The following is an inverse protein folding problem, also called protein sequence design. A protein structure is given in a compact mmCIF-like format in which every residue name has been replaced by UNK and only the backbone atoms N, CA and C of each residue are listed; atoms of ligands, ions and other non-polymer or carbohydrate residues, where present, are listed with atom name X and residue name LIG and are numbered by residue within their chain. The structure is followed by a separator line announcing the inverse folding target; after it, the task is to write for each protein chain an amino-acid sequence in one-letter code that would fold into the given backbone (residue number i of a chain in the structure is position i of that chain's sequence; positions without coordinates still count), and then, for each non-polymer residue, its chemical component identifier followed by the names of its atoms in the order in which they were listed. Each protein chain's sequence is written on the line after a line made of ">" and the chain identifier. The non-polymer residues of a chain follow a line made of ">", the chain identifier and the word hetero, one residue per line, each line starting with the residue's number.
data_IF_111973246860
#
_entry.id   IF_111973246860
#
_cell.length_a   1.000
_cell.length_b   1.000
_cell.length_c   1.000
_cell.angle_alpha   90.00
_cell.angle_beta   90.00
_cell.angle_gamma   90.00
#
_symmetry.space_group_name_H-M   'P 1'
#
loop_
_entity.id
_entity.type
_entity.pdbx_description
1 polymer ?
#
# COMPACT_ATOMS: atom_id res chain seq x y z
N UNK A 1 -23.30 10.03 -14.28
CA UNK A 1 -22.10 11.29 -14.90
C UNK A 1 -21.57 11.55 -14.31
N UNK A 2 -19.81 10.89 -14.27
CA UNK A 2 -18.63 10.51 -13.96
C UNK A 2 -18.00 11.18 -13.66
N UNK A 3 -18.07 12.54 -12.54
CA UNK A 3 -17.30 13.59 -13.24
C UNK A 3 -15.67 13.04 -12.36
N UNK A 4 -14.97 12.87 -13.60
CA UNK A 4 -13.67 13.19 -13.50
C UNK A 4 -12.69 14.41 -12.92
N UNK A 5 -11.98 13.87 -11.67
CA UNK A 5 -11.40 15.28 -11.59
C UNK A 5 -10.38 16.19 -12.12
N UNK A 6 -11.11 17.29 -12.56
CA UNK A 6 -10.27 18.16 -13.66
C UNK A 6 -8.83 18.53 -12.77
N UNK A 7 -8.16 19.13 -13.58
CA UNK A 7 -6.60 19.49 -12.90
C UNK A 7 -6.92 20.55 -12.04
N UNK A 8 -7.71 21.55 -12.62
CA UNK A 8 -8.26 22.61 -12.08
C UNK A 8 -8.73 22.79 -10.21
N UNK A 9 -9.91 21.22 -10.83
CA UNK A 9 -10.67 21.04 -9.29
C UNK A 9 -9.55 20.32 -8.37
N UNK A 10 -8.78 19.52 -9.18
CA UNK A 10 -7.97 18.77 -7.91
C UNK A 10 -6.67 19.60 -7.74
N UNK A 11 -6.41 21.31 -8.28
CA UNK A 11 -5.60 22.20 -7.68
C UNK A 11 -6.44 23.09 -6.23
N UNK A 12 -7.42 23.33 -6.48
CA UNK A 12 -8.70 23.71 -5.36
C UNK A 12 -8.97 23.04 -4.31
N UNK A 13 -8.69 21.55 -4.21
CA UNK A 13 -9.18 20.83 -3.75
C UNK A 13 -7.86 20.03 -2.86
N UNK A 14 -6.62 20.19 -3.45
CA UNK A 14 -5.34 20.02 -2.81
C UNK A 14 -4.51 21.08 -2.12
N UNK A 15 -4.86 22.00 -2.50
CA UNK A 15 -4.44 23.65 -1.51
C UNK A 15 -4.77 23.59 -0.43
N UNK A 16 -5.96 22.94 -0.23
CA UNK A 16 -6.65 23.14 0.89
C UNK A 16 -5.61 21.91 2.27
N UNK A 17 -5.37 20.96 1.39
CA UNK A 17 -4.41 20.22 2.22
C UNK A 17 -5.56 19.28 2.76
N UNK A 18 -6.81 18.75 2.56
CA UNK A 18 -7.94 18.00 2.50
C UNK A 18 -7.34 16.61 1.61
N UNK A 19 -8.00 15.56 2.20
CA UNK A 19 -8.17 14.11 1.66
C UNK A 19 -9.21 14.08 0.81
N UNK A 20 -9.17 13.35 -0.17
CA UNK A 20 -10.55 13.56 -1.13
C UNK A 20 -10.79 11.84 -1.90
N UNK A 21 -11.42 11.70 -2.51
CA UNK A 21 -12.23 10.26 -3.30
C UNK A 21 -11.83 10.84 -4.55
N UNK A 22 -11.96 10.82 -5.23
CA UNK A 22 -12.01 10.54 -6.53
C UNK A 22 -12.87 8.76 -7.58
N UNK A 23 -14.53 9.50 -7.75
CA UNK A 23 -14.91 7.80 -7.63
C UNK A 23 -14.91 7.73 -9.59
N UNK A 24 -15.39 6.72 -9.61
CA UNK A 24 -15.51 6.23 -11.26
C UNK A 24 -14.31 6.96 -12.29
N UNK A 25 -13.15 6.69 -11.58
CA UNK A 25 -12.18 7.26 -12.62
C UNK A 25 -11.87 6.54 -14.12
N UNK A 26 -12.02 7.08 -15.04
CA UNK A 26 -11.84 6.74 -16.28
C UNK A 26 -10.50 6.68 -17.12
N UNK A 27 -9.76 5.66 -17.02
CA UNK A 27 -10.06 4.11 -17.90
C UNK A 27 -10.03 3.21 -16.27
N UNK A 28 -9.63 3.64 -15.89
CA UNK A 28 -9.78 2.89 -14.11
C UNK A 28 -9.03 1.84 -14.72
N UNK A 29 -9.02 0.98 -13.31
CA UNK A 29 -8.10 -0.43 -13.89
C UNK A 29 -8.75 -1.22 -14.99
N UNK A 30 -8.31 -1.81 -15.66
CA UNK A 30 -8.84 -2.52 -17.32
C UNK A 30 -8.34 -4.00 -17.19
N UNK A 31 -6.82 -4.13 -16.41
CA UNK A 31 -6.44 -5.71 -16.14
C UNK A 31 -7.30 -6.63 -15.07
N UNK A 32 -6.87 -7.65 -15.01
CA UNK A 32 -6.90 -7.98 -13.68
C UNK A 32 -6.42 -8.18 -12.60
N UNK A 33 -6.42 -7.27 -11.65
CA UNK A 33 -6.18 -6.90 -10.64
C UNK A 33 -7.00 -8.13 -9.10
N UNK A 34 -7.80 -8.95 -9.74
CA UNK A 34 -8.40 -9.88 -8.86
C UNK A 34 -7.46 -10.83 -7.92
N UNK A 35 -7.36 -11.42 -6.57
CA UNK A 35 -6.33 -12.11 -6.58
C UNK A 35 -6.08 -13.31 -7.18
N UNK A 36 -7.32 -13.92 -8.08
CA UNK A 36 -6.31 -15.06 -9.28
C UNK A 36 -5.55 -13.77 -10.23
N UNK A 37 -5.73 -12.82 -10.78
CA UNK A 37 -5.00 -12.29 -11.72
C UNK A 37 -3.89 -11.59 -10.87
N UNK A 38 -3.62 -11.86 -10.10
CA UNK A 38 -2.49 -10.70 -8.87
C UNK A 38 -1.54 -12.19 -9.04
N UNK A 39 -2.02 -13.60 -8.47
CA UNK A 39 -1.67 -14.56 -8.20
C UNK A 39 -0.73 -15.26 -9.64
N UNK A 40 -1.46 -15.13 -10.49
CA UNK A 40 -0.67 -15.70 -11.83
C UNK A 40 0.92 -14.59 -12.11
N UNK A 41 0.83 -13.47 -11.72
CA UNK A 41 1.91 -12.54 -11.80
C UNK A 41 2.62 -12.63 -10.90
N UNK A 42 2.51 -12.56 -9.63
CA UNK A 42 3.07 -12.75 -8.45
C UNK A 42 2.78 -13.54 -7.73
N UNK A 43 2.42 -14.86 -7.41
CA UNK A 43 2.30 -15.92 -7.17
C UNK A 43 3.76 -16.51 -6.65
N UNK A 44 4.77 -16.44 -7.47
CA UNK A 44 5.75 -17.89 -7.05
C UNK A 44 6.43 -16.96 -6.06
N UNK A 45 6.55 -15.49 -6.20
CA UNK A 45 7.34 -14.93 -4.88
C UNK A 45 7.00 -15.25 -3.61
N UNK A 46 8.01 -15.17 -2.49
CA UNK A 46 7.57 -15.97 -1.03
C UNK A 46 6.86 -14.62 -0.26
N UNK A 47 6.27 -14.76 0.59
CA UNK A 47 5.89 -13.66 0.91
C UNK A 47 5.66 -14.55 2.78
N UNK A 48 5.71 -12.72 3.71
CA UNK A 48 5.50 -13.14 5.17
C UNK A 48 3.95 -12.77 5.42
N UNK A 49 3.19 -13.81 5.91
CA UNK A 49 1.73 -13.33 6.25
C UNK A 49 1.90 -12.93 7.86
N UNK A 50 1.10 -11.92 8.32
CA UNK A 50 1.33 -11.94 10.05
C UNK A 50 -0.41 -11.80 10.34
N UNK A 51 -0.76 -11.98 11.29
CA UNK A 51 -1.82 -11.74 11.55
C UNK A 51 -2.15 -10.40 12.30
N UNK A 52 -3.23 -9.67 11.80
CA UNK A 52 -3.84 -8.32 12.29
C UNK A 52 -4.15 -8.31 13.76
N UNK A 53 -4.67 -9.38 14.38
CA UNK A 53 -4.90 -9.22 15.60
C UNK A 53 -3.59 -9.97 16.63
N UNK A 54 -2.95 -9.98 16.54
CA UNK A 54 -1.71 -11.23 16.86
C UNK A 54 -0.31 -10.87 16.47
N UNK A 55 0.06 -9.57 16.85
CA UNK A 55 1.33 -8.74 16.38
C UNK A 55 2.85 -9.78 16.76
N UNK A 56 2.47 -11.19 17.18
CA UNK A 56 3.38 -12.52 17.52
C UNK A 56 3.22 -13.09 16.19
N UNK A 57 2.04 -13.00 15.76
CA UNK A 57 1.90 -14.53 14.68
C UNK A 57 2.73 -14.14 13.65
N UNK A 58 3.12 -14.87 12.62
CA UNK A 58 3.60 -14.39 11.19
C UNK A 58 4.15 -16.22 10.78
N UNK A 59 3.62 -15.93 9.44
CA UNK A 59 4.51 -17.66 8.71
C UNK A 59 4.63 -17.11 6.98
N UNK A 60 5.53 -17.87 7.08
CA UNK A 60 5.98 -17.45 5.27
C UNK A 60 4.88 -18.37 4.34
N UNK A 61 4.44 -17.73 3.30
CA UNK A 61 3.58 -18.62 2.46
C UNK A 61 4.01 -17.99 1.00
N UNK A 62 3.77 -19.10 -0.06
CA UNK A 62 3.84 -18.40 -1.51
C UNK A 62 2.64 -17.27 -1.63
N UNK A 63 2.91 -16.23 -2.76
CA UNK A 63 2.07 -15.12 -3.09
C UNK A 63 0.43 -15.55 -3.10
N UNK A 64 0.62 -16.75 -3.59
CA UNK A 64 -0.42 -17.25 -4.62
C UNK A 64 -1.34 -17.85 -3.34
N UNK A 65 -0.69 -18.96 -2.56
CA UNK A 65 -1.34 -19.59 -1.65
C UNK A 65 -2.38 -18.62 -0.61
N UNK A 66 -1.54 -17.08 -0.08
CA UNK A 66 -1.98 -16.14 0.31
C UNK A 66 -3.53 -15.43 -0.23
N UNK A 67 -3.23 -15.05 -1.82
CA UNK A 67 -3.95 -13.96 -2.66
C UNK A 67 -5.18 -14.92 -2.57
N UNK A 68 -5.17 -16.52 -2.85
CA UNK A 68 -6.40 -17.23 -3.63
C UNK A 68 -6.91 -17.75 -2.23
N UNK A 69 -6.17 -17.81 -1.02
CA UNK A 69 -7.14 -17.68 0.34
C UNK A 69 -7.62 -16.91 1.12
N UNK A 70 -8.17 -15.69 0.30
CA UNK A 70 -8.21 -14.13 1.15
C UNK A 70 -9.98 -14.27 1.14
N UNK A 71 -10.60 -15.06 0.54
CA UNK A 71 -12.29 -15.02 0.53
C UNK A 71 -12.36 -16.38 0.96
N UNK A 72 -11.59 -17.28 1.85
CA UNK A 72 -11.90 -18.22 2.77
C UNK A 72 -12.15 -18.26 3.92
N UNK A 73 -12.90 -19.05 4.63
CA UNK A 73 -12.82 -19.28 6.16
C UNK A 73 -11.98 -19.06 7.29
N UNK A 74 -11.19 -18.27 7.43
CA UNK A 74 -10.13 -18.50 8.86
C UNK A 74 -10.37 -17.57 10.18
N UNK A 75 -9.92 -18.51 11.20
CA UNK A 75 -9.87 -18.04 12.42
C UNK A 75 -8.95 -16.37 12.63
N UNK A 76 -8.17 -16.46 11.74
CA UNK A 76 -7.53 -15.46 11.45
C UNK A 76 -7.15 -14.28 10.99
N UNK A 77 -7.25 -13.28 11.26
CA UNK A 77 -7.29 -11.99 10.19
C UNK A 77 -5.92 -11.76 9.50
N UNK A 78 -5.58 -12.07 8.48
CA UNK A 78 -4.27 -12.20 8.32
C UNK A 78 -4.23 -10.88 6.78
N UNK A 79 -2.55 -10.83 6.66
CA UNK A 79 -2.26 -9.44 5.20
C UNK A 79 -0.80 -9.91 5.34
N UNK A 80 -0.92 -9.58 4.12
CA UNK A 80 0.43 -9.68 3.17
C UNK A 80 1.32 -8.48 3.44
N UNK A 81 2.38 -9.38 3.71
CA UNK A 81 3.88 -8.43 4.15
C UNK A 81 4.87 -8.97 3.14
N UNK A 82 5.45 -9.04 2.03
CA UNK A 82 6.43 -9.95 1.52
C UNK A 82 7.50 -9.58 1.40
N UNK A 83 8.78 -11.00 1.09
CA UNK A 83 10.00 -11.17 1.12
C UNK A 83 10.90 -11.05 0.07
N UNK A 84 11.68 -10.16 0.04
CA UNK A 84 12.70 -9.94 -0.28
C UNK A 84 14.06 -10.75 0.09
N UNK A 85 13.71 -12.16 -0.64
CA UNK A 85 15.26 -13.56 -0.67
C UNK A 85 16.47 -12.26 -1.05
N UNK A 86 17.36 -12.49 -0.05
CA UNK A 86 18.94 -12.03 -0.77
C UNK A 86 19.30 -13.19 -0.59
N UNK A 87 19.72 -13.50 -1.76
CA UNK A 87 21.02 -14.41 -1.74
C UNK A 87 22.09 -14.06 -2.32
N UNK A 88 23.11 -14.03 -1.03
CA UNK A 88 24.50 -14.23 -0.82
C UNK A 88 25.32 -15.10 -1.53
N UNK A 89 25.92 -14.84 -2.77
CA UNK A 89 26.60 -16.29 -3.15
C UNK A 89 27.61 -16.51 -2.57
N UNK A 90 27.42 -17.22 -0.88
CA UNK A 90 28.81 -18.34 -0.73
C UNK A 90 28.50 -19.17 0.69
N UNK A 91 27.12 -19.50 1.01
CA UNK A 91 26.87 -19.40 1.94
C UNK A 91 24.82 -19.89 1.99
N UNK A 92 24.62 -20.91 1.79
CA UNK A 92 23.08 -21.03 1.83
C UNK A 92 22.54 -20.86 2.97
N UNK A 93 22.21 -19.12 3.63
CA UNK A 93 21.69 -18.66 4.19
C UNK A 93 20.64 -17.18 3.76
N UNK A 94 19.49 -17.66 3.00
CA UNK A 94 18.11 -17.32 2.58
C UNK A 94 17.86 -16.10 3.25
N UNK A 95 18.48 -15.18 4.02
CA UNK A 95 17.65 -14.03 4.94
C UNK A 95 16.68 -13.73 3.90
N UNK A 96 15.45 -13.72 4.28
CA UNK A 96 14.18 -12.62 3.91
C UNK A 96 13.91 -11.76 4.49
N UNK A 97 14.29 -10.39 4.01
CA UNK A 97 14.13 -8.99 4.46
C UNK A 97 12.16 -9.13 4.37
N UNK A 98 11.69 -8.62 5.06
CA UNK A 98 10.08 -8.23 5.07
C UNK A 98 9.91 -7.27 5.03
N UNK A 99 9.39 -6.73 3.72
CA UNK A 99 8.68 -5.26 3.78
C UNK A 99 7.50 -4.96 3.56
N UNK A 100 7.24 -3.96 4.26
CA UNK A 100 5.53 -3.55 4.47
C UNK A 100 5.09 -2.88 3.28
N UNK A 101 5.88 -2.83 2.39
CA UNK A 101 5.25 -2.39 0.90
C UNK A 101 5.75 -3.68 -0.18
N UNK A 102 5.02 -4.19 -1.17
CA UNK A 102 5.25 -5.02 -1.82
C UNK A 102 4.21 -5.14 -3.35
N UNK A 103 4.55 -5.62 -4.34
CA UNK A 103 6.23 -5.46 -4.58
C UNK A 103 6.62 -3.81 -4.60
N UNK A 104 7.70 -3.91 -4.53
CA UNK A 104 8.52 -2.26 -4.94
C UNK A 104 8.67 -2.19 -6.13
N UNK A 105 7.81 -0.42 -6.76
CA UNK A 105 8.06 -0.54 -7.73
C UNK A 105 8.73 -1.24 -9.06
N UNK A 106 10.25 -0.70 -8.94
CA UNK A 106 11.24 -1.78 -9.54
C UNK A 106 10.79 -3.33 -9.85
N UNK A 107 10.45 -3.76 -9.08
CA UNK A 107 9.99 -5.32 -8.79
C UNK A 107 8.23 -5.42 -9.13
N UNK A 108 7.98 -4.54 -9.31
CA UNK A 108 6.32 -4.48 -10.00
C UNK A 108 6.35 -4.18 -11.17
N UNK A 109 6.97 -3.58 -11.59
CA UNK A 109 7.45 -3.28 -13.07
C UNK A 109 7.83 -4.27 -14.06
N UNK A 110 9.00 -5.34 -13.40
CA UNK A 110 10.07 -5.91 -13.70
C UNK A 110 9.00 -7.34 -13.87
N UNK A 111 7.92 -7.30 -12.72
CA UNK A 111 7.24 -8.55 -13.00
C UNK A 111 6.37 -8.69 -14.22
N UNK A 112 5.57 -7.68 -14.08
CA UNK A 112 4.47 -6.90 -15.23
C UNK A 112 4.63 -5.83 -15.71
N UNK A 113 4.94 -5.37 -16.81
CA UNK A 113 5.00 -4.24 -17.59
C UNK A 113 3.64 -3.86 -17.67
N UNK A 114 2.45 -4.73 -17.97
CA UNK A 114 1.02 -4.74 -18.28
C UNK A 114 0.57 -4.27 -17.30
N UNK A 115 0.55 -4.82 -16.13
CA UNK A 115 0.05 -4.38 -14.72
C UNK A 115 0.13 -2.87 -14.54
N UNK A 116 1.43 -2.72 -14.63
CA UNK A 116 2.09 -1.51 -13.91
C UNK A 116 1.66 -0.12 -14.98
N UNK A 117 1.92 -0.70 -16.23
CA UNK A 117 1.19 0.61 -17.22
C UNK A 117 -0.36 0.94 -16.84
N UNK A 118 -0.89 -0.48 -16.67
CA UNK A 118 -2.63 -0.24 -16.21
C UNK A 118 -3.01 0.30 -15.27
N UNK A 119 -2.21 0.20 -14.14
CA UNK A 119 -2.06 1.21 -12.64
C UNK A 119 -2.12 2.45 -13.07
N UNK A 120 -0.16 3.34 -13.86
CA UNK A 120 -0.48 4.24 -14.65
C UNK A 120 -1.46 5.18 -14.73
N UNK A 121 -1.89 4.30 -15.97
CA UNK A 121 -3.46 4.77 -16.33
C UNK A 121 -4.68 4.66 -15.89
N UNK A 122 -4.91 4.27 -14.76
CA UNK A 122 -5.77 4.01 -13.67
C UNK A 122 -5.33 5.25 -13.19
N UNK A 123 -4.66 5.97 -12.55
CA UNK A 123 -4.64 6.95 -11.64
C UNK A 123 -5.21 8.22 -11.72
N UNK A 124 -5.89 8.90 -10.90
CA UNK A 124 -6.50 10.27 -10.95
C UNK A 124 -5.88 11.17 -10.57
N UNK A 125 -5.63 12.54 -11.78
CA UNK A 125 -4.99 13.63 -12.47
C UNK A 125 -3.61 13.36 -12.58
N UNK A 126 -3.23 12.29 -13.74
CA UNK A 126 -1.81 12.05 -14.18
C UNK A 126 -0.90 13.24 -14.10
N UNK A 127 -1.18 14.18 -14.04
CA UNK A 127 0.19 15.65 -14.35
C UNK A 127 0.63 15.41 -12.92
N UNK A 128 -0.19 15.19 -11.59
CA UNK A 128 0.17 14.91 -10.28
C UNK A 128 0.87 13.66 -9.89
N UNK A 129 0.01 12.44 -10.07
CA UNK A 129 -0.09 11.18 -10.00
C UNK A 129 1.36 9.89 -10.49
N UNK A 130 1.05 10.66 -11.88
CA UNK A 130 1.53 9.77 -12.67
C UNK A 130 3.35 10.08 -12.82
N UNK A 131 4.16 8.64 -12.66
CA UNK A 131 5.43 8.43 -13.04
C UNK A 131 6.01 9.78 -13.96
N UNK A 132 5.31 9.83 -15.55
CA UNK A 132 5.39 10.51 -16.40
C UNK A 132 4.97 12.03 -15.98
N UNK A 133 4.12 12.15 -14.97
CA UNK A 133 3.11 13.79 -14.42
C UNK A 133 4.20 14.89 -14.65
N UNK A 134 3.52 15.82 -15.19
CA UNK A 134 5.10 16.87 -15.68
C UNK A 134 4.88 17.79 -13.90
N UNK A 135 4.10 17.64 -13.21
CA UNK A 135 4.08 18.18 -12.02
C UNK A 135 4.13 17.05 -10.95
N UNK A 136 4.44 16.22 -11.08
CA UNK A 136 5.15 15.25 -10.13
C UNK A 136 6.99 15.61 -9.91
N UNK A 137 6.53 16.03 -8.73
CA UNK A 137 8.31 16.20 -8.72
C UNK A 137 9.02 15.36 -8.42
N UNK A 138 8.77 14.01 -7.95
CA UNK A 138 9.49 12.67 -7.70
C UNK A 138 10.32 12.40 -9.04
N UNK A 139 9.94 12.95 -10.13
CA UNK A 139 10.36 12.17 -11.52
C UNK A 139 11.43 13.54 -11.65
N UNK A 140 11.93 14.31 -10.61
CA UNK A 140 13.06 15.54 -10.97
C UNK A 140 13.88 15.30 -10.08
N UNK A 141 13.72 14.10 -9.18
CA UNK A 141 15.34 13.84 -8.03
C UNK A 141 16.40 13.41 -9.17
N UNK A 142 17.57 13.77 -8.58
CA UNK A 142 18.73 12.93 -9.16
C UNK A 142 18.97 11.32 -9.45
N UNK A 143 19.19 11.01 -10.52
CA UNK A 143 19.35 9.64 -10.67
C UNK A 143 20.03 8.73 -9.67
N UNK A 144 21.26 9.07 -8.53
CA UNK A 144 21.78 8.57 -8.09
C UNK A 144 21.75 9.36 -6.53
N UNK A 145 20.14 10.06 -5.89
CA UNK A 145 19.66 10.85 -4.98
C UNK A 145 19.38 9.48 -3.91
N UNK A 146 20.02 9.67 -2.83
CA UNK A 146 19.78 8.22 -2.04
C UNK A 146 18.45 8.55 -1.81
N UNK A 147 18.13 9.58 -1.20
CA UNK A 147 16.55 9.93 -0.51
C UNK A 147 15.45 9.90 -1.39
N UNK A 148 15.34 9.47 -2.50
CA UNK A 148 14.39 9.49 -3.91
C UNK A 148 13.07 8.61 -3.49
N UNK A 149 12.10 9.23 -3.52
CA UNK A 149 11.20 8.40 -2.58
C UNK A 149 10.35 6.87 -3.60
N UNK A 150 10.38 5.91 -2.83
CA UNK A 150 10.04 4.78 -3.65
C UNK A 150 8.32 4.85 -4.40
N UNK A 151 8.51 5.87 -5.99
CA UNK A 151 7.50 5.82 -6.73
C UNK A 151 7.53 4.66 -7.50
N UNK A 152 5.63 4.22 -7.16
CA UNK A 152 4.71 3.28 -8.05
C UNK A 152 4.29 2.10 -7.47
N UNK A 153 3.66 1.72 -8.05
CA UNK A 153 2.56 0.44 -7.43
C UNK A 153 2.87 -0.06 -6.58
N UNK A 154 2.70 -0.07 -5.31
CA UNK A 154 2.46 -1.02 -3.88
C UNK A 154 1.14 -1.89 -4.14
N UNK A 155 1.30 -3.37 -3.67
CA UNK A 155 -0.39 -3.90 -3.14
C UNK A 155 -0.54 -4.01 -2.26
N UNK A 156 -1.17 -4.05 -1.44
CA UNK A 156 -2.00 -3.75 0.15
C UNK A 156 -2.88 -4.84 -0.32
N UNK A 157 -3.06 -6.50 0.17
CA UNK A 157 -4.01 -7.76 0.48
C UNK A 157 -3.86 -7.87 2.33
N UNK A 158 -5.02 -8.08 2.48
CA UNK A 158 -5.62 -8.07 3.82
C UNK A 158 -7.10 -8.73 4.04
N UNK A 159 -7.40 -10.19 4.68
CA UNK A 159 -8.85 -9.97 5.31
C UNK A 159 -9.66 -9.36 5.73
N UNK A 160 -10.82 -9.20 5.74
CA UNK A 160 -11.66 -8.80 6.38
C UNK A 160 -11.29 -8.23 7.74
N UNK A 161 -11.40 -7.35 8.50
CA UNK A 161 -11.38 -6.76 9.79
C UNK A 161 -12.16 -7.32 10.67
N UNK A 162 -12.32 -7.79 11.76
CA UNK A 162 -13.41 -7.77 13.07
C UNK A 162 -14.03 -6.42 13.41
N UNK A 163 -15.23 -6.57 12.94
CA UNK A 163 -16.09 -5.05 13.06
C UNK A 163 -16.09 -4.40 14.57
N UNK A 164 -15.99 -3.11 14.62
CA UNK A 164 -16.47 -2.30 15.99
C UNK A 164 -15.00 -2.80 16.72
N UNK A 165 -15.07 -2.42 18.06
CA UNK A 165 -13.72 -1.98 18.87
C UNK A 165 -13.19 -3.58 19.46
N UNK A 166 -13.52 -4.78 19.09
CA UNK A 166 -12.99 -5.92 19.04
C UNK A 166 -11.89 -6.28 18.31
N UNK A 167 -11.64 -5.81 17.12
CA UNK A 167 -10.81 -5.92 16.12
C UNK A 167 -9.31 -4.76 15.45
N UNK A 168 -8.15 -5.09 15.34
CA UNK A 168 -7.39 -4.27 14.72
C UNK A 168 -7.43 -3.67 13.30
N UNK A 169 -7.51 -2.57 12.95
CA UNK A 169 -7.11 -2.30 11.73
C UNK A 169 -6.07 -2.82 10.27
N UNK A 170 -6.12 -3.02 9.31
CA UNK A 170 -5.65 -4.29 8.57
C UNK A 170 -4.17 -3.18 8.27
N UNK A 171 -4.47 -2.02 8.13
CA UNK A 171 -3.56 -0.71 8.29
C UNK A 171 -3.34 -0.01 9.43
N UNK A 172 -2.08 0.04 10.81
CA UNK A 172 -2.07 0.55 11.78
C UNK A 172 -2.31 2.45 11.15
N UNK A 173 -2.31 3.42 12.00
CA UNK A 173 -2.34 4.65 12.16
C UNK A 173 -0.66 5.00 11.78
N UNK A 174 -0.29 5.49 10.92
CA UNK A 174 1.03 6.21 10.27
C UNK A 174 0.80 7.47 9.56
N UNK A 175 1.84 7.98 9.76
CA UNK A 175 1.99 9.17 8.74
C UNK A 175 2.89 9.07 7.64
N UNK A 176 2.33 9.18 6.09
CA UNK A 176 2.82 8.90 5.02
C UNK A 176 3.93 10.28 4.90
N UNK A 177 5.20 10.03 4.11
CA UNK A 177 6.29 10.91 4.12
C UNK A 177 6.21 11.78 3.19
N UNK A 178 5.33 11.37 2.17
CA UNK A 178 4.74 12.21 0.78
C UNK A 178 3.34 11.76 0.55
N UNK A 179 2.96 12.41 -0.57
CA UNK A 179 1.76 12.35 -1.24
C UNK A 179 1.87 11.12 -1.93
N UNK A 180 0.14 10.50 -1.36
CA UNK A 180 0.08 9.15 -1.72
C UNK A 180 -1.43 8.79 -2.55
N UNK A 181 -1.28 8.03 -3.60
CA UNK A 181 -2.73 7.90 -4.48
C UNK A 181 -2.96 6.43 -3.88
N UNK A 182 -4.18 5.83 -3.48
CA UNK A 182 -4.47 4.92 -3.07
C UNK A 182 -5.45 3.96 -3.64
N UNK A 183 -5.67 3.26 -5.01
CA UNK A 183 -6.37 2.72 -5.61
C UNK A 183 -7.23 1.52 -5.07
N UNK A 184 -8.75 1.16 -4.61
CA UNK A 184 -9.14 -0.06 -4.20
C UNK A 184 -9.85 -1.18 -5.60
N UNK A 185 -8.51 -1.97 -5.83
CA UNK A 185 -8.76 -2.92 -6.81
C UNK A 185 -9.93 -3.78 -6.71
N UNK A 186 -10.38 -4.20 -5.51
CA UNK A 186 -10.97 -5.50 -4.77
C UNK A 186 -11.55 -5.25 -3.44
N UNK A 187 -12.92 -5.47 -3.50
CA UNK A 187 -13.22 -5.10 -1.34
C UNK A 187 -13.83 -3.86 -1.27
N UNK A 188 -13.69 -3.47 0.11
CA UNK A 188 -14.33 -2.60 0.70
C UNK A 188 -13.41 -2.46 2.06
N UNK A 189 -13.36 -1.13 2.06
CA UNK A 189 -12.36 -0.87 3.58
C UNK A 189 -12.83 0.65 4.39
N UNK A 190 -13.03 0.19 5.58
CA UNK A 190 -13.30 1.76 6.69
C UNK A 190 -12.11 2.55 6.76
N UNK A 191 -12.03 3.65 6.30
CA UNK A 191 -10.38 4.89 6.46
C UNK A 191 -10.99 5.76 7.44
N UNK A 192 -9.91 5.83 8.24
CA UNK A 192 -9.72 7.05 9.28
C UNK A 192 -8.75 8.07 8.75
N UNK A 193 -8.80 8.77 8.15
CA UNK A 193 -8.00 10.08 7.67
C UNK A 193 -8.11 11.00 8.33
N UNK A 194 -6.68 11.49 8.93
CA UNK A 194 -6.77 12.78 9.81
C UNK A 194 -6.03 13.75 9.46
N UNK A 195 -6.21 15.08 9.50
CA UNK A 195 -5.34 16.24 8.43
C UNK A 195 -3.66 16.17 9.35
N UNK A 196 -2.96 16.48 8.68
CA UNK A 196 -1.51 16.59 9.03
C UNK A 196 -0.89 17.62 10.46
N UNK A 197 -1.89 18.71 10.55
CA UNK A 197 -2.12 19.58 11.34
C UNK A 197 -2.76 19.20 13.12
N UNK A 198 -2.93 18.44 13.05
CA UNK A 198 -3.75 17.41 13.63
C UNK A 198 -2.93 15.96 14.33
N UNK A 199 -1.82 15.87 13.88
CA UNK A 199 -0.65 14.76 14.14
C UNK A 199 -0.16 14.86 15.43
N UNK A 200 0.63 16.25 16.47
CA UNK A 200 0.78 16.45 17.37
C UNK A 200 -0.27 16.00 18.44
N UNK A 201 -1.34 16.10 18.45
CA UNK A 201 -2.74 15.92 19.16
C UNK A 201 -2.61 14.67 19.23
N UNK A 202 -2.48 14.03 18.11
CA UNK A 202 -2.98 12.93 17.55
C UNK A 202 -1.55 11.86 19.04
N UNK A 203 -0.90 12.14 18.37
CA UNK A 203 0.74 11.72 18.96
C UNK A 203 0.40 11.05 20.78
N UNK A 204 0.08 13.09 21.18
CA UNK A 204 -0.18 12.93 22.32
C UNK A 204 -1.66 12.39 22.94
N UNK A 205 -2.29 12.31 21.99
CA UNK A 205 -3.47 11.58 22.26
C UNK A 205 -2.99 9.70 22.95
N UNK A 206 -2.78 9.16 21.58
CA UNK A 206 -2.30 8.18 21.53
C UNK A 206 -1.43 7.46 22.67
N UNK A 207 -0.15 8.13 22.86
CA UNK A 207 0.87 8.04 23.95
C UNK A 207 0.47 7.94 25.57
N UNK A 208 -0.80 9.02 25.44
CA UNK A 208 -1.28 8.71 26.81
C UNK A 208 -2.23 7.74 27.13
N UNK A 209 -3.12 6.86 25.83
CA UNK A 209 -3.86 5.77 26.35
C UNK A 209 -3.02 4.57 25.78
N UNK A 210 -1.72 4.54 25.03
CA UNK A 210 -1.02 3.81 25.15
C UNK A 210 0.14 3.56 25.85
N UNK A 211 -0.04 3.41 27.44
CA UNK A 211 1.54 3.04 27.93
C UNK A 211 2.24 1.92 27.43
N UNK A 212 2.97 2.62 26.59
CA UNK A 212 4.08 1.88 25.64
C UNK A 212 5.30 2.22 27.16
N UNK A 213 5.96 1.22 27.32
CA UNK A 213 7.18 1.11 27.93
C UNK A 213 8.44 1.74 27.73
N UNK A 214 8.31 2.45 26.06
CA UNK A 214 9.36 2.87 25.47
C UNK A 214 9.36 3.99 24.91
N UNK A 215 8.56 4.99 25.83
CA UNK A 215 8.37 6.66 25.86
C UNK A 215 8.80 7.14 26.80
N UNK A 216 9.93 6.39 27.88
CA UNK A 216 10.94 7.00 28.23
C UNK A 216 12.32 6.69 28.27
N UNK A 217 12.72 8.23 27.80
CA UNK A 217 14.31 8.13 27.25
C UNK A 217 14.53 9.02 25.92
#
# INVERSE_FOLDING_TARGET
>A
VSQQCSLGDFDLLWDQGIPFVVRDQTPGLRCDWSPTGLADVLGSDWCKVADCEDENYSKTALVDEFLLGLDEKNDRVLKLKVGISICNSSLILTAFRFVKDYPTDQRFKSKSFILARDFQLALPVPAYSSEDGPLNIANFFPINYSNTPDLGPKMYAAMASKFGNEGHGSTRLHIDISDAVNIMARGEALWHVFLSKDADQLQKYVGAKCKSPWLND
#
